data_IF_577354025610
#
_entry.id   IF_577354025610
#
_cell.length_a   1.000
_cell.length_b   1.000
_cell.length_c   1.000
_cell.angle_alpha   90.00
_cell.angle_beta   90.00
_cell.angle_gamma   90.00
#
_symmetry.space_group_name_H-M   'P 1'
#
loop_
_entity.id
_entity.type
_entity.pdbx_description
1 polymer ?
#
# COMPACT_ATOMS: atom_id res chain seq x y z
N UNK A 1 13.44 -4.20 22.71
CA UNK A 1 14.03 -4.87 21.48
C UNK A 1 12.87 -4.07 20.30
N UNK A 2 13.60 -3.45 19.74
CA UNK A 2 12.75 -3.04 18.04
C UNK A 2 13.42 -4.04 17.03
N UNK A 3 12.23 -4.79 16.72
CA UNK A 3 12.54 -5.36 15.53
C UNK A 3 12.34 -4.65 14.09
N UNK A 4 13.04 -4.75 12.90
CA UNK A 4 13.39 -4.02 12.01
C UNK A 4 12.88 -4.78 10.85
N UNK A 5 11.64 -4.39 10.10
CA UNK A 5 11.18 -5.50 9.17
C UNK A 5 11.31 -4.61 7.69
N UNK A 6 12.30 -4.79 6.45
CA UNK A 6 12.34 -4.20 5.37
C UNK A 6 11.50 -5.05 4.58
N UNK A 7 10.40 -4.31 4.35
CA UNK A 7 9.98 -5.02 3.11
C UNK A 7 9.84 -4.57 1.61
N UNK A 8 10.53 -4.86 0.72
CA UNK A 8 10.54 -4.47 -0.73
C UNK A 8 9.50 -5.46 -1.47
N UNK A 9 8.41 -3.99 -2.02
CA UNK A 9 7.59 -4.55 -2.84
C UNK A 9 7.80 -3.73 -4.46
N UNK A 10 7.37 -4.58 -5.00
CA UNK A 10 7.85 -3.87 -6.41
C UNK A 10 5.94 -4.55 -6.77
N UNK A 11 5.79 -2.34 -6.96
CA UNK A 11 4.33 -2.32 -7.88
C UNK A 11 4.26 -1.89 -8.74
N UNK A 12 3.37 -2.63 -9.56
CA UNK A 12 2.92 -2.16 -10.84
C UNK A 12 1.34 -1.64 -10.59
N UNK A 13 1.49 -0.16 -10.82
CA UNK A 13 0.13 0.49 -10.87
C UNK A 13 -0.51 1.32 -12.21
N UNK A 14 -1.47 1.12 -12.73
CA UNK A 14 -2.23 1.68 -13.32
C UNK A 14 -3.14 3.24 -12.64
N UNK A 15 -2.31 4.57 -12.69
CA UNK A 15 -2.75 5.78 -12.27
C UNK A 15 -3.91 6.38 -13.64
N UNK A 16 -5.04 7.21 -12.92
CA UNK A 16 -5.45 7.56 -14.78
C UNK A 16 -5.34 9.46 -13.81
N UNK A 17 -4.87 10.09 -14.20
CA UNK A 17 -4.71 11.49 -14.06
C UNK A 17 -6.19 12.46 -14.78
N UNK A 18 -6.32 13.08 -14.42
CA UNK A 18 -7.78 14.31 -14.54
C UNK A 18 -6.82 15.40 -15.16
N UNK A 19 -7.10 15.46 -16.86
CA UNK A 19 -6.61 16.64 -16.96
C UNK A 19 -7.52 17.67 -16.97
N UNK A 20 -7.05 19.46 -16.70
CA UNK A 20 -7.43 19.94 -16.76
C UNK A 20 -6.87 20.96 -18.67
N UNK A 21 -8.21 20.48 -19.08
CA UNK A 21 -7.86 21.23 -20.36
C UNK A 21 -7.17 21.99 -21.31
N UNK A 22 -6.15 22.36 -21.86
CA UNK A 22 -6.01 23.45 -22.72
C UNK A 22 -6.54 23.60 -23.73
N UNK A 23 -7.81 24.14 -24.68
CA UNK A 23 -8.31 23.80 -25.93
C UNK A 23 -7.11 25.16 -27.15
N UNK A 24 -6.88 24.60 -27.98
CA UNK A 24 -6.18 25.08 -29.06
C UNK A 24 -5.64 24.79 -30.20
N UNK A 25 -5.95 25.50 -31.54
CA UNK A 25 -6.26 25.78 -32.83
C UNK A 25 -4.60 25.40 -33.40
N UNK A 26 -4.82 24.21 -34.46
CA UNK A 26 -3.10 23.98 -34.94
C UNK A 26 -3.06 25.41 -35.47
N UNK A 27 -1.53 25.45 -35.53
CA UNK A 27 -0.65 26.20 -36.11
C UNK A 27 0.14 26.04 -37.03
N UNK A 28 0.85 26.24 -38.50
CA UNK A 28 1.34 25.28 -39.04
C UNK A 28 3.23 25.42 -38.88
N UNK A 29 3.67 24.17 -39.02
CA UNK A 29 5.15 24.44 -38.77
C UNK A 29 6.00 25.23 -40.15
N UNK A 30 7.15 26.12 -38.86
CA UNK A 30 8.25 26.29 -40.04
C UNK A 30 9.22 25.85 -39.07
N UNK A 31 10.31 25.00 -40.18
CA UNK A 31 11.49 24.99 -40.44
C UNK A 31 11.85 24.31 -39.09
N UNK A 32 13.08 23.12 -39.41
CA UNK A 32 13.97 22.39 -37.83
C UNK A 32 15.01 23.69 -37.42
N UNK A 33 14.83 24.30 -36.89
CA UNK A 33 15.56 25.08 -35.83
C UNK A 33 16.38 24.27 -34.58
N UNK A 34 17.82 23.69 -34.82
CA UNK A 34 18.14 22.83 -33.98
C UNK A 34 18.08 24.09 -32.61
N UNK A 35 17.22 23.65 -31.78
CA UNK A 35 17.23 23.89 -31.04
C UNK A 35 17.78 23.76 -29.49
N UNK A 36 18.98 23.93 -28.99
CA UNK A 36 19.47 23.63 -28.45
C UNK A 36 18.31 23.42 -26.91
N UNK A 37 18.44 22.54 -26.13
CA UNK A 37 17.82 21.79 -25.42
C UNK A 37 17.59 22.85 -24.06
N UNK A 38 16.24 23.45 -24.44
CA UNK A 38 16.04 24.81 -23.36
C UNK A 38 15.64 24.18 -22.20
N UNK A 39 16.99 24.51 -21.17
CA UNK A 39 16.90 23.82 -19.60
C UNK A 39 16.07 24.67 -19.14
N UNK A 40 14.62 24.74 -19.21
CA UNK A 40 13.55 25.43 -18.50
C UNK A 40 13.94 25.70 -17.10
N UNK A 41 14.34 26.95 -16.76
CA UNK A 41 14.39 27.12 -15.13
C UNK A 41 13.28 26.18 -14.42
N UNK A 42 13.98 25.25 -13.51
CA UNK A 42 13.13 24.28 -12.43
C UNK A 42 11.93 25.26 -11.55
N UNK A 43 10.84 24.97 -12.68
CA UNK A 43 9.93 25.59 -11.93
C UNK A 43 9.47 24.70 -10.82
N UNK A 44 8.97 24.96 -9.21
CA UNK A 44 8.72 24.06 -8.72
C UNK A 44 8.20 22.99 -8.94
N UNK A 45 8.38 21.42 -8.29
CA UNK A 45 7.80 20.44 -9.16
C UNK A 45 6.55 20.33 -8.73
N UNK A 46 5.38 19.88 -9.23
CA UNK A 46 3.98 19.66 -9.66
C UNK A 46 3.73 18.64 -8.92
N UNK A 47 2.94 19.15 -7.42
CA UNK A 47 2.54 18.09 -6.82
C UNK A 47 1.10 17.50 -6.30
N UNK A 48 1.37 16.24 -6.61
CA UNK A 48 0.01 15.24 -6.71
C UNK A 48 -0.55 15.11 -5.25
N UNK A 49 -1.50 15.38 -4.89
CA UNK A 49 -2.29 14.58 -3.20
C UNK A 49 -3.24 13.91 -3.83
N UNK A 50 -3.43 12.14 -3.63
CA UNK A 50 -3.81 11.24 -3.46
C UNK A 50 -4.19 10.98 -2.26
N UNK A 51 -5.71 10.57 -2.40
CA UNK A 51 -5.96 9.74 -1.18
C UNK A 51 -7.05 8.63 -1.27
N UNK A 52 -6.70 7.21 -0.41
CA UNK A 52 -7.54 6.08 -1.49
C UNK A 52 -7.37 4.56 -0.60
N UNK A 53 -8.07 3.68 -0.65
CA UNK A 53 -7.64 2.44 -0.55
C UNK A 53 -6.35 1.81 -0.11
N UNK A 54 -5.67 1.37 0.54
CA UNK A 54 -4.52 0.14 0.18
C UNK A 54 -4.84 -0.79 1.01
N UNK A 55 -4.09 -2.10 0.60
CA UNK A 55 -4.15 -3.38 1.33
C UNK A 55 -2.75 -3.91 1.18
N UNK A 56 -2.44 -4.83 2.17
CA UNK A 56 -1.05 -5.14 2.46
C UNK A 56 -1.75 -6.93 2.73
N UNK A 57 -0.28 -7.65 2.53
CA UNK A 57 -0.64 -8.71 3.16
C UNK A 57 1.17 -9.37 3.50
N UNK A 58 0.94 -10.20 4.44
CA UNK A 58 2.30 -10.69 5.10
C UNK A 58 2.59 -11.80 4.10
N UNK A 59 3.73 -11.44 3.64
CA UNK A 59 3.93 -12.57 2.50
C UNK A 59 4.95 -13.42 3.22
N UNK A 60 5.96 -14.32 2.38
CA UNK A 60 6.34 -15.89 3.01
C UNK A 60 6.55 -16.01 4.62
N UNK A 61 7.36 -17.21 4.95
CA UNK A 61 7.14 -17.71 6.83
C UNK A 61 6.58 -16.88 7.65
N UNK A 62 5.86 -15.91 7.61
CA UNK A 62 5.96 -14.96 8.91
C UNK A 62 4.65 -15.58 9.91
N UNK A 63 5.53 -16.11 11.06
CA UNK A 63 4.70 -16.06 12.29
C UNK A 63 3.51 -15.18 12.71
N UNK A 64 3.25 -14.14 12.18
CA UNK A 64 2.34 -13.65 12.45
C UNK A 64 0.88 -14.08 11.15
N UNK A 65 1.22 -14.19 10.62
CA UNK A 65 -0.10 -14.85 9.95
C UNK A 65 -0.36 -16.18 10.57
N UNK A 66 0.17 -17.24 11.59
CA UNK A 66 -0.24 -18.40 12.26
C UNK A 66 -1.22 -18.28 13.15
N UNK A 67 -2.11 -19.24 13.49
CA UNK A 67 -3.34 -19.51 14.10
C UNK A 67 -2.51 -18.78 15.88
N UNK A 68 -3.68 -18.19 16.92
CA UNK A 68 -3.62 -17.12 17.26
C UNK A 68 -3.48 -18.52 18.58
N UNK A 69 -4.20 -19.71 18.59
CA UNK A 69 -4.40 -20.36 20.10
C UNK A 69 -4.00 -21.81 18.57
N UNK A 70 -2.80 -22.24 18.58
CA UNK A 70 -2.41 -23.73 17.83
C UNK A 70 -2.58 -24.63 18.86
N UNK A 71 -3.45 -25.86 18.07
CA UNK A 71 -4.03 -26.98 19.08
C UNK A 71 -2.95 -27.62 19.20
N UNK A 72 -1.56 -27.21 18.41
CA UNK A 72 -0.37 -28.37 18.02
C UNK A 72 1.05 -27.77 19.11
N UNK A 73 1.93 -28.69 19.64
CA UNK A 73 3.43 -27.95 19.47
C UNK A 73 4.32 -27.53 18.74
N UNK A 74 3.95 -27.54 17.57
CA UNK A 74 4.65 -27.73 16.65
C UNK A 74 4.40 -26.15 15.86
N UNK A 75 3.43 -25.80 15.57
CA UNK A 75 3.06 -24.17 15.18
C UNK A 75 3.30 -22.83 16.47
N UNK A 76 4.09 -22.15 15.99
CA UNK A 76 4.28 -20.51 16.57
C UNK A 76 3.09 -20.16 17.13
N UNK A 77 2.51 -19.15 18.13
CA UNK A 77 1.03 -18.52 18.79
C UNK A 77 1.97 -17.48 17.59
N UNK A 78 1.06 -17.43 16.59
CA UNK A 78 0.74 -16.37 16.07
C UNK A 78 -0.42 -15.24 15.97
N UNK A 79 -0.52 -14.24 15.06
CA UNK A 79 -1.57 -12.85 14.92
C UNK A 79 -2.50 -13.52 14.86
N UNK A 80 -3.07 -14.67 13.46
CA UNK A 80 -4.06 -14.33 13.26
C UNK A 80 -4.57 -13.68 11.66
N UNK A 81 -3.44 -13.11 11.04
CA UNK A 81 -3.58 -11.88 10.28
C UNK A 81 -3.24 -12.44 9.05
N UNK A 82 -4.58 -13.67 8.63
CA UNK A 82 -4.41 -14.79 7.26
C UNK A 82 -4.93 -13.41 6.00
N UNK A 83 -4.74 -13.53 4.52
CA UNK A 83 -4.90 -13.02 3.65
C UNK A 83 -4.49 -11.51 3.96
N UNK A 84 -5.65 -10.54 3.06
CA UNK A 84 -5.02 -9.14 2.61
C UNK A 84 -6.03 -8.55 3.38
N UNK A 85 -5.08 -7.33 4.20
CA UNK A 85 -5.92 -6.43 4.94
C UNK A 85 -5.89 -5.26 5.06
N UNK A 86 -7.09 -4.14 4.91
CA UNK A 86 -7.38 -3.01 4.31
C UNK A 86 -6.72 -2.07 4.83
N UNK A 87 -6.33 -1.09 4.10
CA UNK A 87 -6.03 0.27 4.87
C UNK A 87 -6.34 1.38 4.42
N UNK A 88 -6.01 2.85 4.70
CA UNK A 88 -6.13 4.04 4.55
C UNK A 88 -4.55 4.56 3.92
N UNK A 89 -4.69 5.26 2.56
CA UNK A 89 -3.27 5.47 2.07
C UNK A 89 -3.46 6.71 1.25
N UNK A 90 -2.67 8.08 2.07
CA UNK A 90 -2.16 9.22 1.66
C UNK A 90 -1.23 9.53 0.77
N UNK A 91 -0.85 9.58 0.01
CA UNK A 91 0.06 10.32 -0.83
C UNK A 91 0.48 11.18 -1.57
N UNK A 92 1.49 11.95 -1.56
CA UNK A 92 1.99 13.07 -1.74
C UNK A 92 2.81 12.53 -3.48
N UNK A 93 2.86 13.10 -4.54
CA UNK A 93 3.41 12.89 -5.84
C UNK A 93 4.16 13.89 -6.74
N UNK A 94 5.62 14.00 -6.12
CA UNK A 94 6.44 14.89 -6.78
C UNK A 94 6.80 14.96 -7.86
N UNK A 95 6.43 15.77 -9.22
CA UNK A 95 7.01 15.81 -10.39
C UNK A 95 8.17 16.41 -10.37
N UNK A 96 9.16 15.16 -11.35
CA UNK A 96 10.72 16.23 -11.04
C UNK A 96 10.76 16.56 -12.43
N UNK A 97 10.45 16.30 -13.44
CA UNK A 97 10.77 16.69 -15.39
C UNK A 97 9.43 17.45 -15.40
N UNK A 98 9.74 18.41 -16.75
CA UNK A 98 8.70 18.33 -17.01
C UNK A 98 7.89 17.48 -18.34
N UNK A 99 8.72 16.18 -18.54
CA UNK A 99 8.09 15.34 -19.39
C UNK A 99 6.86 14.46 -18.50
N UNK A 100 7.14 14.82 -16.98
CA UNK A 100 6.47 13.95 -15.99
C UNK A 100 6.71 12.62 -16.14
N UNK A 101 8.12 11.91 -16.48
CA UNK A 101 8.45 10.42 -16.47
C UNK A 101 9.21 10.25 -14.86
N UNK A 102 9.96 11.58 -14.63
CA UNK A 102 10.28 10.81 -13.01
C UNK A 102 9.35 11.18 -11.81
N UNK A 103 8.94 10.57 -11.04
CA UNK A 103 8.05 11.12 -9.89
C UNK A 103 9.04 10.31 -8.23
N UNK A 104 8.96 11.66 -7.38
CA UNK A 104 8.95 10.58 -6.20
C UNK A 104 7.36 10.53 -5.83
N UNK A 105 7.54 9.49 -5.04
CA UNK A 105 5.92 9.23 -4.06
C UNK A 105 6.14 9.29 -2.79
N UNK A 106 5.68 10.69 -1.50
CA UNK A 106 5.98 9.87 -0.58
C UNK A 106 4.93 10.05 0.24
N UNK A 107 4.24 9.34 1.55
CA UNK A 107 2.94 9.05 2.12
C UNK A 107 3.00 8.54 3.24
N UNK A 108 1.26 8.06 3.90
CA UNK A 108 1.62 7.48 4.95
C UNK A 108 0.19 6.62 4.51
N UNK A 109 0.42 5.22 5.11
CA UNK A 109 -0.69 4.30 4.93
C UNK A 109 -1.27 4.18 6.75
N UNK A 110 -2.45 4.01 6.99
CA UNK A 110 -2.78 3.32 7.76
C UNK A 110 -3.62 2.04 7.72
N UNK A 111 -3.41 0.80 8.35
CA UNK A 111 -3.55 -0.22 7.73
C UNK A 111 -3.80 -0.72 8.78
N UNK A 112 -4.87 -1.83 9.01
CA UNK A 112 -5.98 -2.71 10.21
C UNK A 112 -5.61 -4.09 9.76
N UNK A 113 -4.69 -4.54 10.76
CA UNK A 113 -4.81 -5.87 10.99
C UNK A 113 -5.57 -6.81 12.00
N UNK A 114 -6.68 -7.33 11.18
CA UNK A 114 -7.52 -8.14 12.21
C UNK A 114 -7.26 -10.09 11.86
N UNK A 115 -6.90 -10.36 12.98
CA UNK A 115 -7.32 -11.77 13.00
C UNK A 115 -7.77 -11.99 13.86
N UNK A 116 -9.00 -13.11 13.16
CA UNK A 116 -10.04 -13.85 13.61
C UNK A 116 -9.55 -15.67 14.12
N UNK A 117 -10.07 -15.98 14.98
CA UNK A 117 -9.63 -17.41 15.03
C UNK A 117 -11.19 -17.64 15.84
N UNK A 118 -11.45 -18.93 15.37
CA UNK A 118 -12.78 -19.83 16.16
C UNK A 118 -12.17 -21.60 16.35
N UNK A 119 -12.35 -21.96 17.60
CA UNK A 119 -12.09 -23.30 17.91
C UNK A 119 -13.36 -23.34 18.13
N UNK A 120 -13.60 -24.45 18.35
CA UNK A 120 -14.72 -25.54 18.38
C UNK A 120 -14.38 -26.99 19.03
N UNK A 121 -15.56 -27.07 20.20
CA UNK A 121 -14.77 -28.28 21.23
C UNK A 121 -15.90 -28.98 21.93
N UNK A 122 -15.87 -30.18 22.59
CA UNK A 122 -17.30 -30.70 23.07
C UNK A 122 -17.64 -29.72 24.18
N UNK A 123 -18.84 -29.42 24.31
CA UNK A 123 -19.47 -28.11 24.91
C UNK A 123 -19.02 -27.25 24.85
N UNK A 124 -17.92 -26.67 24.25
CA UNK A 124 -17.66 -24.78 24.21
C UNK A 124 -17.71 -24.13 22.58
N UNK A 125 -17.50 -23.55 22.51
CA UNK A 125 -17.15 -22.43 21.34
C UNK A 125 -16.20 -21.34 21.79
N UNK A 126 -14.74 -21.42 21.40
CA UNK A 126 -13.73 -20.48 21.52
C UNK A 126 -13.50 -19.39 20.22
N UNK A 127 -13.61 -18.45 20.83
CA UNK A 127 -13.44 -17.52 20.11
C UNK A 127 -12.18 -16.14 20.48
N UNK A 128 -11.16 -15.73 19.43
CA UNK A 128 -10.09 -15.38 19.30
C UNK A 128 -9.98 -14.37 18.76
N UNK A 129 -9.86 -12.72 18.94
CA UNK A 129 -9.68 -11.66 18.26
C UNK A 129 -8.78 -11.00 18.31
N UNK A 130 -8.31 -10.36 17.56
CA UNK A 130 -6.05 -9.82 17.59
C UNK A 130 -6.70 -8.72 16.77
N UNK A 131 -6.45 -7.58 16.95
CA UNK A 131 -6.70 -6.44 16.09
C UNK A 131 -4.96 -5.63 16.16
N UNK A 132 -4.42 -4.90 15.42
CA UNK A 132 -3.27 -4.43 15.53
C UNK A 132 -3.16 -2.85 13.98
N UNK A 133 -2.93 -1.81 14.69
CA UNK A 133 -3.05 -1.20 13.61
C UNK A 133 -1.28 -0.34 13.62
N UNK A 134 -1.32 -0.14 12.13
CA UNK A 134 0.37 -0.05 11.61
C UNK A 134 -0.08 0.90 10.68
N UNK A 135 0.52 2.35 11.30
CA UNK A 135 0.58 3.35 10.25
C UNK A 135 2.25 2.73 9.67
N UNK A 136 2.27 3.27 8.37
CA UNK A 136 3.58 2.93 8.03
C UNK A 136 3.64 4.45 6.85
N UNK A 137 5.23 4.41 6.80
CA UNK A 137 5.48 5.91 6.26
C UNK A 137 5.93 5.09 4.82
N UNK A 138 5.18 6.02 3.91
CA UNK A 138 6.29 5.67 2.28
C UNK A 138 7.32 6.06 1.77
N UNK A 139 7.93 5.96 0.91
CA UNK A 139 8.41 6.92 0.28
C UNK A 139 8.76 5.73 -0.94
N UNK A 140 9.09 6.50 -2.51
CA UNK A 140 9.23 5.86 -3.43
C UNK A 140 9.45 6.60 -4.51
N UNK A 141 10.00 6.04 -5.52
CA UNK A 141 10.93 6.51 -6.55
C UNK A 141 9.69 5.77 -7.77
N UNK A 142 9.06 6.82 -8.96
CA UNK A 142 8.66 6.24 -10.09
C UNK A 142 8.96 6.38 -11.30
N UNK A 143 9.28 5.74 -12.59
CA UNK A 143 9.49 6.29 -13.68
C UNK A 143 8.40 5.22 -14.65
N UNK A 144 7.65 6.55 -15.19
CA UNK A 144 6.80 6.26 -16.45
C UNK A 144 7.49 6.14 -17.32
N UNK A 145 7.69 4.73 -18.74
CA UNK A 145 8.51 4.48 -19.70
C UNK A 145 7.37 4.69 -21.05
N UNK A 146 5.52 4.36 -21.00
CA UNK A 146 5.10 4.46 -21.57
C UNK A 146 3.90 5.01 -21.41
N UNK A 147 3.55 6.36 -22.40
CA UNK A 147 2.17 6.85 -22.33
C UNK A 147 0.92 5.80 -22.77
N UNK A 148 -0.32 6.21 -22.46
CA UNK A 148 -1.29 5.43 -23.03
C UNK A 148 -2.22 6.42 -23.67
N UNK A 149 -2.42 6.86 -24.44
CA UNK A 149 -3.05 8.10 -24.75
C UNK A 149 -4.38 8.16 -24.97
N UNK A 150 -5.28 6.52 -25.10
CA UNK A 150 -6.61 6.25 -25.15
C UNK A 150 -7.34 6.27 -23.83
N UNK A 151 -6.34 5.83 -22.54
CA UNK A 151 -6.59 5.66 -21.43
C UNK A 151 -6.52 7.25 -20.42
N UNK A 152 -5.84 8.28 -21.16
CA UNK A 152 -5.20 9.49 -20.22
C UNK A 152 -4.18 8.80 -19.07
N UNK A 153 -3.90 7.92 -19.59
CA UNK A 153 -2.77 6.97 -18.45
C UNK A 153 -1.05 6.90 -18.71
N UNK A 154 -0.37 6.81 -17.90
CA UNK A 154 0.73 6.42 -18.43
C UNK A 154 1.04 5.28 -17.51
N UNK A 155 2.05 3.87 -17.99
CA UNK A 155 2.61 2.94 -17.42
C UNK A 155 3.89 3.57 -16.48
N UNK A 156 4.07 2.67 -15.30
CA UNK A 156 5.43 3.31 -14.44
C UNK A 156 5.80 1.66 -13.84
N UNK A 157 7.19 1.55 -13.37
CA UNK A 157 7.69 1.47 -12.61
C UNK A 157 8.17 1.91 -11.49
N UNK A 158 7.67 1.38 -10.27
CA UNK A 158 8.61 1.91 -8.91
C UNK A 158 9.00 1.00 -7.71
N UNK A 159 10.13 1.53 -7.41
CA UNK A 159 10.39 0.65 -5.85
C UNK A 159 10.25 1.42 -5.15
N UNK A 160 9.37 1.30 -3.59
CA UNK A 160 9.63 1.76 -2.43
C UNK A 160 10.10 1.40 -1.40
N UNK A 161 10.16 2.33 -0.84
CA UNK A 161 10.65 1.99 0.82
C UNK A 161 9.77 2.45 1.91
N UNK A 162 9.46 0.97 2.61
CA UNK A 162 8.21 1.67 3.51
C UNK A 162 8.91 0.93 4.87
N UNK A 163 8.13 1.79 5.93
CA UNK A 163 8.18 2.02 7.31
C UNK A 163 7.37 1.50 8.01
N UNK A 164 7.28 0.45 9.05
CA UNK A 164 5.50 0.52 9.45
C UNK A 164 6.02 0.58 11.19
N UNK A 165 5.21 1.14 11.54
CA UNK A 165 5.26 1.32 13.51
C UNK A 165 4.22 0.52 13.88
N UNK A 166 4.56 -0.66 14.84
CA UNK A 166 3.82 -0.88 15.64
C UNK A 166 3.22 -0.39 16.55
N UNK A 167 2.06 0.40 16.81
CA UNK A 167 1.53 1.35 17.86
C UNK A 167 0.54 0.44 18.68
N UNK A 168 -0.47 0.31 19.00
CA UNK A 168 -1.37 -0.90 19.72
C UNK A 168 -2.18 -2.03 19.10
N UNK A 169 -1.54 -3.33 19.73
CA UNK A 169 -2.76 -4.21 19.68
C UNK A 169 -3.44 -4.75 20.69
N UNK A 170 -4.98 -4.93 20.38
CA UNK A 170 -5.80 -5.29 21.13
C UNK A 170 -6.50 -6.78 20.69
N UNK A 171 -6.11 -7.47 22.17
CA UNK A 171 -6.51 -8.69 22.02
C UNK A 171 -7.74 -8.93 22.59
N UNK A 172 -8.69 -9.48 22.56
CA UNK A 172 -9.83 -10.35 23.00
C UNK A 172 -10.37 -11.30 23.14
N UNK A 173 -10.95 -12.10 23.69
CA UNK A 173 -10.89 -13.72 24.14
C UNK A 173 -12.34 -13.75 24.30
N UNK A 174 -13.05 -14.64 23.81
CA UNK A 174 -14.38 -14.60 24.39
C UNK A 174 -15.01 -16.65 24.51
N UNK A 175 -15.63 -17.02 25.52
CA UNK A 175 -15.36 -18.48 25.31
C UNK A 175 -17.24 -18.78 25.30
N UNK A 176 -17.81 -19.52 24.87
CA UNK A 176 -19.39 -19.57 24.86
C UNK A 176 -19.79 -21.38 25.05
N UNK A 177 -19.98 -21.65 26.53
CA UNK A 177 -20.42 -22.78 26.59
C UNK A 177 -21.67 -23.42 25.85
N UNK A 178 -21.54 -24.47 25.31
CA UNK A 178 -22.89 -25.24 25.25
C UNK A 178 -23.62 -26.06 26.25
N UNK A 179 -24.58 -26.07 26.31
CA UNK A 179 -25.31 -26.85 26.96
C UNK A 179 -25.53 -28.39 25.99
N UNK A 180 -25.15 -29.32 27.04
CA UNK A 180 -25.00 -30.48 26.40
C UNK A 180 -26.08 -30.89 26.69
N UNK A 181 -27.34 -31.21 25.95
CA UNK A 181 -28.66 -31.68 26.05
C UNK A 181 -28.22 -33.18 25.77
N UNK A 182 -28.34 -33.82 27.11
CA UNK A 182 -28.34 -35.25 27.40
C UNK A 182 -29.69 -36.02 26.85
#
# INVERSE_FOLDING_TARGET
MIKVVIMLVILVGLGTQTASSQTGLAKPQPKKIVSQPITRPYTFPEIQIGIGLTTSWLNGANPATDIIFPKDTIHSIGGGFNGQQPGLAIRGTFIMDPDRRMRITAGLDYIWYTGLQRIEGPGYTFYARHNLDLPTFVLGFEYAFMNLPLANARMYVGVDARYAVLRKGDFRRKIVYKLIDV
#
